data_IF_241815823044
#
_entry.id   IF_241815823044
#
_cell.length_a   1.000
_cell.length_b   1.000
_cell.length_c   1.000
_cell.angle_alpha   90.00
_cell.angle_beta   90.00
_cell.angle_gamma   90.00
#
_symmetry.space_group_name_H-M   'P 1'
#
loop_
_entity.id
_entity.type
_entity.pdbx_description
1 polymer ?
#
# COMPACT_ATOMS: atom_id res chain seq x y z
N UNK A 1 29.60 -35.68 -59.15
CA UNK A 1 30.03 -34.20 -59.24
C UNK A 1 28.96 -33.33 -58.93
N UNK A 2 29.51 -32.36 -58.46
CA UNK A 2 28.75 -31.24 -58.14
C UNK A 2 28.87 -30.86 -56.70
N UNK A 3 29.75 -30.92 -56.30
CA UNK A 3 30.19 -29.95 -54.78
C UNK A 3 30.72 -28.48 -54.95
N UNK A 4 29.80 -27.21 -54.31
CA UNK A 4 30.34 -26.28 -54.48
C UNK A 4 29.15 -24.85 -54.62
N UNK A 5 28.50 -24.47 -54.10
CA UNK A 5 27.88 -23.41 -54.14
C UNK A 5 27.60 -22.81 -52.98
N UNK A 6 27.41 -23.01 -52.15
CA UNK A 6 26.89 -22.82 -50.64
C UNK A 6 27.69 -21.78 -49.75
N UNK A 7 29.01 -21.46 -49.99
CA UNK A 7 29.80 -20.79 -49.34
C UNK A 7 30.30 -19.34 -49.98
N UNK A 8 30.01 -19.03 -50.98
CA UNK A 8 30.32 -17.50 -51.28
C UNK A 8 29.55 -16.51 -50.91
N UNK A 9 27.86 -16.57 -50.29
CA UNK A 9 26.82 -15.89 -49.76
C UNK A 9 26.91 -15.19 -48.79
N UNK A 10 27.78 -15.88 -48.08
CA UNK A 10 27.87 -15.64 -46.27
C UNK A 10 29.17 -14.57 -46.01
N UNK A 11 29.79 -14.44 -47.59
CA UNK A 11 31.09 -13.36 -47.11
C UNK A 11 30.44 -11.59 -47.37
N UNK A 12 29.50 -11.80 -48.40
CA UNK A 12 29.67 -10.39 -48.61
C UNK A 12 28.91 -9.56 -47.99
N UNK A 13 27.88 -10.54 -47.15
CA UNK A 13 26.77 -9.71 -45.71
C UNK A 13 27.67 -9.13 -44.84
N UNK A 14 28.85 -9.96 -44.34
CA UNK A 14 29.61 -9.52 -43.28
C UNK A 14 30.41 -8.29 -43.74
N UNK A 15 30.72 -8.25 -44.90
CA UNK A 15 31.51 -6.91 -44.91
C UNK A 15 30.55 -5.22 -44.99
N UNK A 16 29.07 -5.16 -45.42
CA UNK A 16 28.00 -4.18 -45.92
C UNK A 16 27.90 -3.98 -44.12
N UNK A 17 27.85 -4.86 -42.70
CA UNK A 17 27.21 -4.41 -41.58
C UNK A 17 28.49 -3.69 -41.16
N UNK A 18 29.98 -3.85 -41.89
CA UNK A 18 31.09 -2.91 -41.05
C UNK A 18 31.18 -1.70 -41.51
N UNK A 19 30.37 -1.08 -42.71
CA UNK A 19 30.49 0.65 -43.21
C UNK A 19 29.32 0.89 -42.49
N UNK A 20 28.79 0.52 -41.76
CA UNK A 20 27.34 1.69 -40.83
C UNK A 20 27.48 2.17 -39.90
N UNK A 21 28.80 1.75 -39.37
CA UNK A 21 29.52 2.18 -38.16
C UNK A 21 30.01 3.57 -38.28
N UNK A 22 29.33 4.24 -39.36
CA UNK A 22 29.31 6.09 -39.61
C UNK A 22 28.77 6.12 -38.24
N UNK A 23 29.79 6.57 -37.32
CA UNK A 23 29.97 8.06 -36.30
C UNK A 23 28.98 8.39 -35.50
N UNK A 24 28.76 7.70 -34.67
CA UNK A 24 27.78 8.48 -33.65
C UNK A 24 28.50 9.69 -33.03
N UNK A 25 29.13 10.35 -33.56
CA UNK A 25 29.47 11.68 -33.13
C UNK A 25 28.35 12.10 -31.89
N UNK A 26 29.02 11.69 -30.36
CA UNK A 26 28.11 12.31 -29.74
C UNK A 26 28.08 13.86 -29.46
N UNK A 27 26.63 14.50 -29.88
CA UNK A 27 26.61 15.55 -29.90
C UNK A 27 27.90 16.03 -28.91
N UNK A 28 28.27 17.84 -28.75
CA UNK A 28 29.50 17.84 -27.48
C UNK A 28 28.35 18.96 -26.91
N UNK A 29 27.63 18.25 -25.92
CA UNK A 29 26.89 18.32 -24.70
C UNK A 29 27.21 19.62 -24.27
N UNK A 30 28.64 19.89 -24.27
CA UNK A 30 29.09 21.03 -23.41
C UNK A 30 28.54 22.27 -24.73
N UNK A 31 28.71 22.33 -26.00
CA UNK A 31 27.95 23.51 -26.58
C UNK A 31 26.21 23.45 -26.62
N UNK A 32 25.57 22.64 -26.58
CA UNK A 32 24.06 22.50 -26.22
C UNK A 32 24.08 23.52 -25.08
N UNK A 33 24.58 22.91 -23.84
CA UNK A 33 24.60 23.61 -22.44
C UNK A 33 24.79 24.82 -22.78
N UNK A 34 25.61 25.36 -23.43
CA UNK A 34 26.41 26.87 -23.56
C UNK A 34 25.14 27.57 -24.46
N UNK A 35 24.60 26.72 -25.72
CA UNK A 35 23.47 28.01 -26.53
C UNK A 35 22.38 27.88 -25.70
N UNK A 36 22.22 26.72 -25.20
CA UNK A 36 20.80 26.98 -23.76
C UNK A 36 20.78 27.86 -23.24
N UNK A 37 21.93 28.36 -22.53
CA UNK A 37 22.39 29.46 -21.62
C UNK A 37 22.71 30.70 -21.92
N UNK A 38 22.90 30.45 -23.16
CA UNK A 38 23.00 32.22 -23.97
C UNK A 38 21.73 32.40 -24.51
N UNK A 39 20.57 31.44 -24.49
CA UNK A 39 19.44 31.62 -25.11
C UNK A 39 18.38 32.24 -23.93
N UNK A 40 18.88 31.69 -22.58
CA UNK A 40 18.58 32.30 -21.42
C UNK A 40 18.99 34.17 -20.80
N UNK A 41 19.96 33.99 -21.34
CA UNK A 41 20.60 35.43 -21.36
C UNK A 41 20.32 36.51 -22.08
N UNK A 42 19.63 36.00 -23.82
CA UNK A 42 19.50 36.94 -24.72
C UNK A 42 17.58 37.15 -24.65
N UNK A 43 17.14 36.07 -24.05
CA UNK A 43 15.96 35.97 -24.10
C UNK A 43 15.32 36.51 -22.63
N UNK A 44 15.57 37.54 -22.17
CA UNK A 44 14.89 38.32 -21.07
C UNK A 44 12.91 38.68 -21.50
N UNK A 45 12.87 37.18 -21.43
CA UNK A 45 11.11 37.48 -21.64
C UNK A 45 10.83 38.20 -20.31
N UNK A 46 10.69 39.34 -20.81
CA UNK A 46 9.55 40.31 -19.78
C UNK A 46 7.97 39.92 -20.03
N UNK A 47 7.91 38.52 -19.73
CA UNK A 47 6.41 37.87 -19.26
C UNK A 47 5.89 39.37 -18.07
N UNK A 48 5.28 39.61 -19.18
CA UNK A 48 3.81 40.40 -18.62
C UNK A 48 3.26 39.63 -17.30
N UNK A 49 3.31 40.13 -16.17
CA UNK A 49 2.92 39.48 -14.87
C UNK A 49 2.12 38.79 -14.83
N UNK A 50 1.92 37.34 -15.23
CA UNK A 50 0.79 36.85 -14.80
C UNK A 50 0.24 36.72 -13.41
N UNK A 51 -0.59 36.76 -12.74
CA UNK A 51 -0.69 36.29 -11.49
C UNK A 51 0.31 35.60 -11.15
N UNK A 52 0.33 34.23 -11.99
CA UNK A 52 1.22 32.85 -11.54
C UNK A 52 2.12 33.67 -11.15
N UNK A 53 2.95 34.95 -10.84
CA UNK A 53 4.46 34.97 -10.51
C UNK A 53 4.09 36.10 -9.64
N UNK A 54 3.04 36.81 -9.54
CA UNK A 54 2.95 37.38 -7.78
C UNK A 54 3.14 36.61 -6.38
N UNK A 55 4.31 36.44 -5.18
CA UNK A 55 4.29 36.17 -4.28
C UNK A 55 2.99 36.25 -3.53
N UNK A 56 2.31 35.00 -2.80
CA UNK A 56 1.20 34.93 -2.12
C UNK A 56 1.60 35.46 -0.71
N UNK A 57 0.72 35.87 0.09
CA UNK A 57 0.55 36.42 1.50
C UNK A 57 1.19 35.26 2.53
N UNK A 58 2.30 35.44 2.72
CA UNK A 58 2.85 33.97 3.75
C UNK A 58 1.78 33.95 5.07
N UNK A 59 1.28 32.46 4.89
CA UNK A 59 0.55 32.12 6.20
C UNK A 59 1.51 31.62 6.95
N UNK A 60 1.67 31.53 8.33
CA UNK A 60 2.77 31.15 9.45
C UNK A 60 4.35 30.70 8.90
N UNK A 61 4.45 31.79 9.40
CA UNK A 61 6.13 31.21 9.82
C UNK A 61 6.29 29.81 10.63
N UNK A 62 6.06 28.86 9.32
CA UNK A 62 6.90 27.62 10.07
C UNK A 62 8.43 27.08 10.37
N UNK A 63 9.42 27.17 11.15
CA UNK A 63 10.55 27.36 10.66
C UNK A 63 11.48 25.98 9.69
N UNK A 64 10.75 25.13 9.06
CA UNK A 64 11.44 23.90 8.64
C UNK A 64 10.75 23.37 7.09
N UNK A 65 11.24 24.16 6.33
CA UNK A 65 11.05 24.23 4.86
C UNK A 65 11.61 24.97 3.60
N UNK A 66 12.64 24.43 2.72
CA UNK A 66 12.43 25.45 1.57
C UNK A 66 11.70 26.46 1.36
N UNK A 67 11.90 27.73 1.63
CA UNK A 67 10.66 28.49 1.32
C UNK A 67 9.99 28.40 0.09
N UNK A 68 10.48 27.89 -0.78
CA UNK A 68 10.10 28.40 -1.96
C UNK A 68 9.08 26.81 -2.67
N UNK A 69 9.28 25.58 -1.64
CA UNK A 69 8.75 24.71 -2.06
C UNK A 69 7.20 24.24 -2.41
N UNK A 70 7.09 24.59 -0.86
CA UNK A 70 5.27 24.16 -0.38
C UNK A 70 4.72 25.59 -1.02
N UNK A 71 4.48 26.30 -1.24
CA UNK A 71 3.99 27.87 -2.30
C UNK A 71 3.62 26.63 -3.70
N UNK A 72 4.66 26.22 -4.70
CA UNK A 72 4.27 25.91 -5.45
C UNK A 72 3.33 24.56 -5.16
N UNK A 73 3.24 23.75 -4.33
CA UNK A 73 2.55 22.13 -3.99
C UNK A 73 1.23 22.79 -3.46
N UNK A 74 1.03 24.03 -2.64
CA UNK A 74 0.23 24.66 -1.90
C UNK A 74 -0.72 25.65 -3.07
N UNK A 75 -0.07 26.16 -3.72
CA UNK A 75 -1.28 26.65 -4.87
C UNK A 75 -1.57 25.60 -6.18
N UNK A 76 -1.08 24.42 -6.33
CA UNK A 76 -1.64 23.55 -6.75
C UNK A 76 -2.88 22.46 -6.44
N UNK A 77 -2.85 22.35 -4.87
CA UNK A 77 -3.95 21.87 -4.27
C UNK A 77 -5.04 22.85 -4.39
N UNK A 78 -4.63 24.11 -4.16
CA UNK A 78 -5.74 25.27 -4.14
C UNK A 78 -6.71 25.23 -5.59
N UNK A 79 -5.47 25.12 -7.02
CA UNK A 79 -6.49 24.91 -8.57
C UNK A 79 -7.14 23.78 -8.61
N UNK A 80 -6.79 22.51 -7.79
CA UNK A 80 -7.18 21.12 -8.21
C UNK A 80 -8.74 21.88 -7.10
N UNK A 81 -8.56 22.45 -6.21
CA UNK A 81 -10.03 22.54 -5.37
C UNK A 81 -10.69 23.53 -6.18
N UNK A 82 -10.35 24.22 -6.68
CA UNK A 82 -11.03 25.89 -6.94
C UNK A 82 -11.62 24.96 -8.74
N UNK A 83 -10.66 23.78 -9.56
CA UNK A 83 -11.46 23.39 -10.31
C UNK A 83 -12.56 22.17 -10.39
N UNK A 84 -12.64 21.62 -8.98
CA UNK A 84 -13.49 20.86 -8.66
C UNK A 84 -15.05 21.73 -8.36
N UNK A 85 -15.93 21.15 -8.97
CA UNK A 85 -17.41 21.53 -8.90
C UNK A 85 -17.62 20.74 -7.85
N UNK A 86 -18.51 21.77 -6.98
CA UNK A 86 -18.71 21.27 -6.10
C UNK A 86 -19.88 19.87 -5.88
N UNK A 87 -20.30 19.78 -6.59
CA UNK A 87 -21.08 17.96 -7.32
C UNK A 87 -20.36 17.32 -7.71
N UNK A 88 -18.81 17.31 -7.41
CA UNK A 88 -17.89 16.24 -7.50
C UNK A 88 -17.10 16.19 -6.26
N UNK A 89 -17.10 16.93 -5.35
CA UNK A 89 -17.02 16.72 -3.59
C UNK A 89 -17.17 14.95 -3.49
N UNK A 90 -18.29 14.41 -3.35
CA UNK A 90 -18.93 12.98 -3.30
C UNK A 90 -18.00 12.27 -4.12
N UNK A 91 -17.96 12.46 -5.34
CA UNK A 91 -16.89 11.42 -6.01
C UNK A 91 -15.56 11.32 -5.49
N UNK A 92 -14.47 12.46 -4.80
CA UNK A 92 -13.51 12.17 -4.41
C UNK A 92 -13.94 11.33 -2.92
N UNK A 93 -13.67 10.28 -3.04
CA UNK A 93 -13.65 9.19 -1.99
C UNK A 93 -12.14 9.48 -0.80
N UNK A 94 -12.56 9.59 0.39
CA UNK A 94 -11.86 9.99 1.16
C UNK A 94 -10.58 9.19 1.33
N UNK A 95 -9.63 9.52 1.41
CA UNK A 95 -8.03 8.98 1.64
C UNK A 95 -8.29 7.57 2.48
N UNK A 96 -8.91 7.58 3.90
CA UNK A 96 -9.71 6.85 4.40
C UNK A 96 -10.62 6.15 4.10
N UNK A 97 -10.95 6.29 2.90
CA UNK A 97 -11.77 4.91 2.58
C UNK A 97 -11.47 3.94 2.26
N UNK A 98 -11.74 2.74 2.53
CA UNK A 98 -10.96 1.19 2.00
C UNK A 98 -12.66 0.64 1.22
N UNK A 99 -13.04 1.19 0.39
CA UNK A 99 -14.17 0.73 -0.47
C UNK A 99 -14.30 -0.81 -0.38
N UNK A 100 -13.87 -1.70 -0.92
CA UNK A 100 -13.58 -2.84 -1.19
C UNK A 100 -13.11 -4.17 -0.26
N UNK A 101 -13.46 -3.94 1.16
CA UNK A 101 -12.73 -5.20 2.31
C UNK A 101 -14.37 -6.04 1.93
N UNK A 102 -15.33 -5.52 1.78
CA UNK A 102 -16.32 -6.85 1.98
C UNK A 102 -16.51 -8.03 0.51
N UNK A 103 -15.94 -7.53 -0.50
CA UNK A 103 -15.84 -7.73 -1.97
C UNK A 103 -14.88 -8.41 -2.16
N UNK A 104 -13.80 -8.35 -1.78
CA UNK A 104 -12.35 -8.90 -1.88
C UNK A 104 -11.60 -9.40 -0.51
N UNK A 105 -12.20 -9.67 0.67
CA UNK A 105 -11.14 -10.48 1.76
C UNK A 105 -11.99 -11.34 2.07
N UNK A 106 -10.88 -12.09 2.85
CA UNK A 106 -11.25 -13.51 3.50
C UNK A 106 -11.55 -13.77 4.44
N UNK A 107 -11.32 -12.23 5.30
CA UNK A 107 -10.78 -12.44 6.65
C UNK A 107 -11.63 -11.42 7.70
N UNK A 108 -12.15 -12.28 8.82
CA UNK A 108 -12.85 -11.70 9.41
C UNK A 108 -12.07 -11.61 10.88
N UNK A 109 -12.08 -10.30 12.04
CA UNK A 109 -12.03 -9.29 12.75
C UNK A 109 -13.03 -9.88 13.66
N UNK A 110 -13.19 -10.69 14.97
CA UNK A 110 -13.58 -10.45 15.76
C UNK A 110 -13.52 -10.05 17.01
N UNK A 111 -13.89 -8.91 17.20
CA UNK A 111 -13.51 -8.19 18.50
C UNK A 111 -15.10 -8.91 19.96
N UNK A 112 -14.35 -8.83 20.91
CA UNK A 112 -14.88 -9.50 22.32
C UNK A 112 -14.81 -7.94 22.84
N UNK A 113 -15.91 -7.65 23.83
CA UNK A 113 -15.86 -6.55 24.44
C UNK A 113 -15.61 -7.03 25.94
N UNK A 114 -14.36 -6.12 26.08
CA UNK A 114 -13.50 -6.35 27.23
C UNK A 114 -14.47 -5.99 28.33
N UNK A 115 -15.24 -5.62 28.80
CA UNK A 115 -16.13 -5.35 30.12
C UNK A 115 -16.73 -6.96 30.44
N UNK A 116 -17.11 -7.92 28.94
CA UNK A 116 -17.45 -9.09 29.90
C UNK A 116 -16.52 -9.80 30.23
N UNK A 117 -15.01 -9.70 30.51
CA UNK A 117 -14.01 -10.48 31.15
C UNK A 117 -14.43 -11.71 30.16
N UNK A 118 -14.57 -11.32 29.27
CA UNK A 118 -14.15 -12.73 27.76
C UNK A 118 -12.96 -12.69 27.26
N UNK A 119 -12.27 -12.00 27.56
CA UNK A 119 -10.45 -11.74 26.90
C UNK A 119 -9.99 -12.97 27.63
N UNK A 120 -10.34 -13.71 28.34
CA UNK A 120 -9.39 -14.67 29.08
C UNK A 120 -9.75 -16.00 28.62
N UNK A 121 -10.88 -16.70 27.99
CA UNK A 121 -11.56 -17.94 27.87
C UNK A 121 -11.89 -18.55 26.75
N UNK A 122 -12.09 -17.30 25.61
CA UNK A 122 -12.55 -18.12 24.07
C UNK A 122 -11.66 -19.22 23.40
N UNK A 123 -11.85 -20.26 23.25
CA UNK A 123 -11.14 -21.15 22.65
C UNK A 123 -11.34 -21.14 21.32
N UNK A 124 -10.54 -22.04 20.25
CA UNK A 124 -10.96 -22.02 18.97
C UNK A 124 -12.16 -23.17 19.10
N UNK A 125 -12.31 -23.99 19.92
CA UNK A 125 -13.43 -24.95 19.14
C UNK A 125 -15.19 -23.84 19.38
N UNK A 126 -14.97 -23.09 20.73
CA UNK A 126 -15.89 -22.07 20.35
C UNK A 126 -16.24 -21.33 19.45
N UNK A 127 -14.59 -20.60 19.03
CA UNK A 127 -15.15 -19.65 17.60
C UNK A 127 -15.86 -21.03 16.46
N UNK A 128 -15.26 -22.23 16.29
CA UNK A 128 -15.82 -23.31 15.29
C UNK A 128 -17.06 -23.01 15.52
N UNK A 129 -17.54 -24.17 16.98
CA UNK A 129 -18.77 -24.00 16.74
C UNK A 129 -19.74 -22.42 16.59
N UNK A 130 -19.31 -21.31 16.91
CA UNK A 130 -19.87 -19.88 16.49
C UNK A 130 -19.79 -19.97 15.17
N UNK A 131 -18.75 -20.14 13.80
CA UNK A 131 -19.17 -20.05 12.82
C UNK A 131 -19.88 -21.29 12.04
N UNK A 132 -20.22 -22.39 12.16
CA UNK A 132 -21.11 -23.21 12.33
C UNK A 132 -22.01 -22.52 11.47
N UNK A 133 -22.22 -22.93 10.25
CA UNK A 133 -21.67 -24.21 9.55
C UNK A 133 -20.83 -24.01 8.64
N UNK A 134 -20.43 -22.88 8.76
CA UNK A 134 -19.16 -22.15 7.99
C UNK A 134 -17.92 -22.95 8.28
N UNK A 135 -16.67 -23.24 7.41
CA UNK A 135 -15.30 -24.11 7.44
C UNK A 135 -14.19 -22.91 7.28
N UNK A 136 -14.00 -22.12 8.92
CA UNK A 136 -12.80 -21.66 8.77
C UNK A 136 -11.30 -22.55 8.32
N UNK A 137 -10.66 -21.53 7.10
CA UNK A 137 -8.79 -22.19 6.68
C UNK A 137 -8.09 -22.00 7.55
N UNK A 138 -8.60 -20.62 8.93
CA UNK A 138 -7.00 -20.33 9.94
C UNK A 138 -7.64 -19.52 11.24
N UNK A 139 -7.85 -19.80 12.12
CA UNK A 139 -7.96 -18.90 13.22
C UNK A 139 -6.59 -18.83 14.75
N UNK A 140 -6.86 -17.55 14.28
CA UNK A 140 -5.98 -16.92 15.75
C UNK A 140 -6.13 -16.14 16.56
N UNK A 141 -6.12 -16.43 18.03
CA UNK A 141 -6.77 -15.87 18.46
C UNK A 141 -5.49 -14.98 19.89
N UNK A 142 -6.17 -14.23 20.45
CA UNK A 142 -5.50 -13.67 21.57
C UNK A 142 -4.88 -12.79 21.10
N UNK A 143 -4.71 -12.48 19.66
CA UNK A 143 -4.14 -11.01 19.34
C UNK A 143 -4.82 -9.23 19.72
N UNK A 144 -3.51 -9.00 21.04
CA UNK A 144 -4.04 -7.77 21.81
C UNK A 144 -3.09 -6.52 20.50
N UNK A 145 -3.96 -5.59 20.35
CA UNK A 145 -3.11 -4.38 19.51
C UNK A 145 -2.32 -3.95 19.78
N UNK A 146 -1.25 -2.52 19.23
CA UNK A 146 -1.26 -2.07 19.88
C UNK A 146 -1.45 -1.24 21.47
N UNK A 147 -2.64 -0.97 21.49
CA UNK A 147 -3.33 0.07 22.87
C UNK A 147 -3.83 -1.31 23.68
N UNK A 148 -3.53 -2.07 23.62
CA UNK A 148 -3.67 -3.92 24.50
C UNK A 148 -4.95 -3.89 24.89
N UNK A 149 -6.08 -2.98 24.33
CA UNK A 149 -7.35 -3.06 25.31
C UNK A 149 -8.88 -4.09 24.57
N UNK A 150 -8.39 -4.33 23.40
CA UNK A 150 -9.17 -5.59 22.77
C UNK A 150 -8.59 -6.52 22.91
N UNK A 151 -9.43 -7.96 23.32
CA UNK A 151 -8.74 -8.83 22.39
C UNK A 151 -9.35 -9.56 21.27
N UNK A 152 -8.57 -9.84 20.04
CA UNK A 152 -9.53 -9.90 18.70
C UNK A 152 -9.48 -11.13 18.47
N UNK A 153 -10.00 -11.94 17.76
CA UNK A 153 -9.61 -13.21 16.69
C UNK A 153 -9.79 -13.26 15.58
N UNK A 154 -9.06 -13.17 15.20
CA UNK A 154 -8.79 -13.41 13.41
C UNK A 154 -9.34 -14.52 12.90
N UNK A 155 -10.36 -14.62 11.65
CA UNK A 155 -10.15 -15.84 11.18
C UNK A 155 -10.40 -15.47 9.64
N UNK A 156 -9.98 -16.84 8.56
CA UNK A 156 -9.84 -16.89 7.27
C UNK A 156 -10.33 -17.41 6.69
N UNK A 157 -11.16 -17.67 5.63
CA UNK A 157 -11.84 -18.31 5.08
C UNK A 157 -11.32 -18.61 3.86
N UNK A 158 -11.95 -19.73 3.36
CA UNK A 158 -11.02 -19.99 1.62
C UNK A 158 -11.90 -19.27 0.56
N UNK A 159 -13.32 -19.02 0.73
CA UNK A 159 -13.77 -17.97 0.01
C UNK A 159 -14.45 -16.90 0.28
N UNK A 160 -14.70 -15.46 -0.33
CA UNK A 160 -15.27 -14.47 0.25
C UNK A 160 -16.72 -14.72 0.72
N UNK A 161 -17.61 -15.58 -0.12
CA UNK A 161 -18.99 -15.49 0.11
C UNK A 161 -18.58 -16.34 1.56
N UNK A 162 -18.38 -17.21 2.47
CA UNK A 162 -18.47 -17.55 3.41
C UNK A 162 -17.71 -16.64 4.23
N UNK A 163 -17.20 -15.78 4.11
CA UNK A 163 -16.66 -14.30 4.79
C UNK A 163 -17.84 -13.28 4.93
N UNK A 164 -18.40 -13.28 3.95
CA UNK A 164 -19.80 -12.70 3.68
C UNK A 164 -20.84 -12.87 5.03
N UNK A 165 -21.05 -14.53 4.44
CA UNK A 165 -21.93 -15.16 5.72
C UNK A 165 -21.47 -15.09 7.16
N UNK A 166 -20.28 -15.20 7.11
CA UNK A 166 -20.22 -14.95 8.55
C UNK A 166 -19.85 -13.42 9.31
N UNK A 167 -19.93 -12.83 8.48
CA UNK A 167 -20.42 -11.29 9.16
C UNK A 167 -21.94 -11.21 8.97
N UNK A 168 -22.90 -11.99 8.99
CA UNK A 168 -24.11 -11.84 9.34
C UNK A 168 -24.31 -12.08 10.64
N UNK A 169 -23.21 -13.00 11.40
CA UNK A 169 -22.85 -13.39 12.72
C UNK A 169 -22.68 -12.35 14.22
N UNK A 170 -22.40 -10.81 13.33
CA UNK A 170 -22.58 -9.66 14.28
C UNK A 170 -23.69 -9.41 15.31
N UNK A 171 -23.47 -9.06 16.35
CA UNK A 171 -23.96 -9.13 17.47
C UNK A 171 -24.52 -10.35 18.27
N UNK A 172 -24.05 -11.66 17.44
CA UNK A 172 -24.26 -13.19 18.12
C UNK A 172 -23.58 -13.20 19.18
N UNK A 173 -23.88 -14.07 20.51
CA UNK A 173 -22.98 -14.46 21.57
C UNK A 173 -21.88 -15.56 20.92
N UNK A 174 -20.68 -14.73 21.50
CA UNK A 174 -19.36 -15.82 21.48
C UNK A 174 -18.95 -16.12 23.15
N UNK A 175 -19.02 -17.01 23.38
CA UNK A 175 -18.66 -16.98 25.02
C UNK A 175 -19.65 -16.05 25.87
N UNK A 176 -18.90 -15.35 27.08
CA UNK A 176 -20.06 -14.57 28.28
C UNK A 176 -20.43 -13.11 27.22
N UNK A 177 -19.85 -12.97 25.97
CA UNK A 177 -20.35 -11.60 25.99
C UNK A 177 -20.93 -11.59 23.92
N UNK A 178 -21.65 -10.43 23.91
CA UNK A 178 -21.48 -10.44 22.31
C UNK A 178 -20.46 -10.25 21.03
N UNK A 179 -20.30 -10.52 20.20
CA UNK A 179 -19.47 -10.66 19.35
C UNK A 179 -19.72 -9.52 18.33
N UNK A 180 -18.74 -8.65 18.23
CA UNK A 180 -18.94 -7.57 16.95
C UNK A 180 -17.38 -7.86 16.07
N UNK A 181 -18.55 -8.30 14.80
CA UNK A 181 -17.77 -9.01 13.55
C UNK A 181 -17.21 -8.04 12.75
N UNK A 182 -16.24 -7.62 11.74
CA UNK A 182 -15.72 -6.71 11.06
C UNK A 182 -15.11 -7.43 9.90
N UNK A 183 -14.92 -6.83 8.90
CA UNK A 183 -13.99 -7.14 7.69
C UNK A 183 -12.68 -6.96 8.04
N UNK A 184 -11.47 -7.29 7.28
CA UNK A 184 -10.02 -7.56 7.54
C UNK A 184 -9.67 -7.85 6.65
N UNK A 185 -8.15 -7.23 5.99
CA UNK A 185 -7.70 -7.65 5.11
C UNK A 185 -6.92 -8.81 5.32
N UNK A 186 -6.66 -9.64 4.71
CA UNK A 186 -5.93 -10.81 4.28
C UNK A 186 -4.56 -11.16 5.00
N UNK A 187 -3.85 -9.21 4.33
CA UNK A 187 -2.48 -9.04 4.76
C UNK A 187 -2.13 -8.55 6.11
N UNK A 188 -3.23 -8.71 7.01
CA UNK A 188 -3.67 -8.42 8.02
C UNK A 188 -3.64 -9.80 8.80
N UNK A 189 -5.07 -10.47 8.78
CA UNK A 189 -3.89 -12.04 9.17
C UNK A 189 -3.25 -12.59 9.57
N UNK A 190 -1.84 -12.81 8.12
CA UNK A 190 -0.91 -13.13 7.90
C UNK A 190 -0.37 -12.56 9.11
N UNK A 191 0.27 -10.95 8.94
CA UNK A 191 1.00 -10.25 10.59
C UNK A 191 0.52 -11.48 11.58
N UNK A 192 -0.53 -11.35 11.96
CA UNK A 192 -1.03 -11.71 13.26
C UNK A 192 -0.86 -12.91 13.72
N UNK A 193 -0.96 -13.98 13.03
CA UNK A 193 0.02 -15.53 12.32
C UNK A 193 1.69 -15.07 12.89
N UNK A 194 2.11 -14.04 12.43
CA UNK A 194 3.59 -14.01 12.23
C UNK A 194 3.59 -13.70 13.64
N UNK A 195 2.88 -12.74 14.23
CA UNK A 195 3.40 -11.93 15.64
C UNK A 195 3.29 -12.77 16.99
N UNK A 196 1.81 -13.96 16.42
CA UNK A 196 1.98 -14.94 17.58
C UNK A 196 2.55 -16.25 17.50
N UNK A 197 3.28 -16.70 16.42
CA UNK A 197 4.47 -17.71 16.41
C UNK A 197 5.91 -16.85 17.10
N UNK A 198 5.95 -15.65 16.40
CA UNK A 198 6.83 -14.88 17.96
C UNK A 198 6.86 -15.07 19.29
N UNK A 199 5.78 -14.39 19.49
CA UNK A 199 5.43 -14.65 20.98
C UNK A 199 5.47 -15.75 21.62
N UNK A 200 5.18 -17.28 20.77
CA UNK A 200 5.01 -18.43 21.05
C UNK A 200 6.57 -18.50 21.28
N UNK A 201 7.54 -18.38 20.65
CA UNK A 201 8.68 -18.89 20.64
C UNK A 201 9.70 -18.02 21.77
N UNK A 202 8.91 -16.76 21.89
CA UNK A 202 9.50 -16.22 22.99
C UNK A 202 9.07 -16.85 24.02
N UNK A 203 8.46 -17.12 24.49
CA UNK A 203 7.50 -17.88 25.77
C UNK A 203 8.30 -19.02 25.98
N UNK A 204 8.50 -19.60 24.99
CA UNK A 204 8.56 -21.14 25.03
C UNK A 204 10.63 -20.93 26.01
N UNK A 205 11.22 -19.53 25.32
CA UNK A 205 12.78 -19.84 25.67
C UNK A 205 12.75 -19.40 26.67
N UNK A 206 11.59 -18.46 27.37
CA UNK A 206 11.28 -17.90 28.57
C UNK A 206 11.39 -19.35 29.73
N UNK A 207 10.25 -20.12 29.54
CA UNK A 207 9.74 -21.39 30.35
C UNK A 207 11.46 -22.38 30.43
N UNK A 208 12.43 -22.50 29.30
CA UNK A 208 13.51 -23.09 29.20
C UNK A 208 14.20 -22.16 30.05
N UNK A 209 14.37 -20.84 30.04
CA UNK A 209 15.35 -20.16 31.27
C UNK A 209 14.88 -20.31 32.75
N UNK A 210 13.83 -20.51 33.03
CA UNK A 210 13.14 -20.84 34.25
C UNK A 210 13.36 -22.07 34.97
N UNK A 211 13.56 -22.55 34.13
CA UNK A 211 13.68 -25.04 34.28
C UNK A 211 15.66 -24.29 34.60
N UNK A 212 16.01 -23.60 33.83
CA UNK A 212 17.37 -24.14 34.27
C UNK A 212 18.60 -23.20 35.30
N UNK A 213 17.25 -22.58 36.03
CA UNK A 213 17.84 -21.12 36.83
C UNK A 213 17.43 -22.49 38.47
#
# INVERSE_FOLDING_TARGET
AGVSSGRALLSVRRAEWKRTKRTWEKPDLKAEKREMQQRYKRGGIKTAASEFCLPSEPRGATPRGKKNHFQLLDRYIRRIDSLMPEDMEELVRPLSYKPNQERTTRTLKITLDAESGADAQVTEDEVRSFLSPLVATGIAIGWKGKEQLESAVYVQFETNEECQDGRQLDGKPLGPGPAKVRYSVDNKFRRVCEDLAKRGKARRERTKQLQNS
#
